data_IF_899048646161
#
_entry.id   IF_899048646161
#
_cell.length_a   1.000
_cell.length_b   1.000
_cell.length_c   1.000
_cell.angle_alpha   90.00
_cell.angle_beta   90.00
_cell.angle_gamma   90.00
#
_symmetry.space_group_name_H-M   'P 1'
#
loop_
_entity.id
_entity.type
_entity.pdbx_description
1 polymer ?
#
# COMPACT_ATOMS: atom_id res chain seq x y z
N UNK A 1 20.30 4.07 -24.12
CA UNK A 1 21.74 3.04 -23.50
C UNK A 1 21.48 3.46 -21.80
N UNK A 2 21.37 2.36 -21.17
CA UNK A 2 21.47 2.83 -19.41
C UNK A 2 22.84 3.21 -19.63
N UNK A 3 23.34 4.08 -18.86
CA UNK A 3 24.73 5.12 -18.58
C UNK A 3 25.29 3.88 -18.01
N UNK A 4 24.88 3.14 -16.74
CA UNK A 4 25.48 2.12 -15.87
C UNK A 4 26.25 1.15 -16.53
N UNK A 5 26.17 0.81 -17.69
CA UNK A 5 26.45 -0.51 -17.81
C UNK A 5 27.54 -0.22 -18.85
N UNK A 6 28.07 1.29 -18.94
CA UNK A 6 29.50 1.28 -19.96
C UNK A 6 30.83 0.57 -19.12
N UNK A 7 31.36 -0.38 -19.84
CA UNK A 7 32.81 -0.50 -19.45
C UNK A 7 32.83 -1.49 -18.45
N UNK A 8 31.50 -2.36 -18.17
CA UNK A 8 31.45 -3.52 -17.06
C UNK A 8 31.81 -5.11 -17.45
N UNK A 9 31.43 -4.69 -18.92
CA UNK A 9 31.62 -6.19 -19.85
C UNK A 9 32.46 -5.91 -21.09
N UNK A 10 33.09 -7.06 -21.50
CA UNK A 10 33.74 -7.49 -22.65
C UNK A 10 32.62 -7.36 -23.97
N UNK A 11 33.11 -7.00 -25.00
CA UNK A 11 32.53 -6.52 -26.24
C UNK A 11 32.04 -8.08 -26.45
N UNK A 12 33.01 -9.11 -26.16
CA UNK A 12 32.27 -10.10 -26.83
C UNK A 12 31.14 -11.09 -25.57
N UNK A 13 31.14 -10.14 -24.80
CA UNK A 13 30.19 -11.01 -23.43
C UNK A 13 28.99 -9.71 -23.88
N UNK A 14 28.83 -8.69 -24.31
CA UNK A 14 27.85 -8.22 -24.58
C UNK A 14 27.17 -8.50 -26.09
N UNK A 15 28.12 -9.11 -26.76
CA UNK A 15 27.72 -9.53 -28.13
C UNK A 15 26.52 -10.69 -28.16
N UNK A 16 27.07 -11.74 -27.37
CA UNK A 16 26.31 -13.10 -26.63
C UNK A 16 25.28 -13.08 -26.35
N UNK A 17 24.60 -11.34 -25.09
CA UNK A 17 23.73 -11.58 -24.69
C UNK A 17 22.74 -11.04 -25.32
N UNK A 18 23.67 -9.91 -26.50
CA UNK A 18 22.14 -9.51 -27.94
C UNK A 18 21.72 -11.13 -28.69
N UNK A 19 22.85 -11.42 -29.09
CA UNK A 19 22.52 -12.93 -29.86
C UNK A 19 21.41 -13.99 -29.21
N UNK A 20 21.80 -13.98 -27.79
CA UNK A 20 20.94 -14.66 -26.70
C UNK A 20 19.22 -14.55 -26.79
N UNK A 21 19.42 -13.05 -26.47
CA UNK A 21 18.13 -11.83 -26.90
C UNK A 21 17.31 -12.40 -27.65
N UNK A 22 17.84 -12.07 -28.83
CA UNK A 22 17.51 -12.21 -30.61
C UNK A 22 16.97 -13.69 -30.12
N UNK A 23 17.73 -14.65 -30.01
CA UNK A 23 17.27 -15.93 -29.71
C UNK A 23 16.16 -16.61 -28.89
N UNK A 24 16.00 -15.57 -27.93
CA UNK A 24 14.60 -15.48 -27.00
C UNK A 24 13.46 -15.27 -27.54
N UNK A 25 13.37 -14.27 -28.76
CA UNK A 25 12.20 -13.02 -29.36
C UNK A 25 12.17 -13.68 -30.81
N UNK A 26 12.65 -14.86 -30.74
CA UNK A 26 12.54 -15.72 -32.18
C UNK A 26 10.71 -16.31 -32.58
N UNK A 27 9.98 -15.23 -33.69
CA UNK A 27 8.66 -16.25 -33.75
C UNK A 27 8.33 -17.50 -33.45
N UNK A 28 9.28 -18.63 -33.74
CA UNK A 28 8.78 -20.17 -33.54
C UNK A 28 9.11 -20.67 -32.20
N UNK A 29 8.65 -21.31 -31.75
CA UNK A 29 8.47 -21.41 -30.00
C UNK A 29 9.90 -22.60 -30.04
N UNK A 30 9.83 -23.37 -31.17
CA UNK A 30 11.46 -25.03 -31.46
C UNK A 30 12.44 -24.02 -31.66
N UNK A 31 12.76 -22.95 -31.91
CA UNK A 31 14.10 -22.12 -32.11
C UNK A 31 14.63 -21.03 -31.11
N UNK A 32 13.63 -21.31 -29.86
CA UNK A 32 13.55 -20.56 -28.70
C UNK A 32 14.56 -21.46 -27.97
N UNK A 33 15.80 -20.95 -26.60
CA UNK A 33 16.55 -21.63 -25.88
C UNK A 33 15.78 -21.81 -24.93
N UNK A 34 16.10 -23.25 -24.66
CA UNK A 34 15.85 -23.58 -23.39
C UNK A 34 16.15 -23.28 -21.77
N UNK A 35 15.30 -23.34 -20.80
CA UNK A 35 15.55 -22.93 -19.50
C UNK A 35 17.48 -23.15 -19.06
N UNK A 36 17.65 -24.57 -19.28
CA UNK A 36 18.94 -24.94 -19.13
C UNK A 36 19.71 -24.51 -20.16
N UNK A 37 19.81 -24.54 -21.13
CA UNK A 37 20.89 -23.52 -22.29
C UNK A 37 21.04 -21.98 -21.82
N UNK A 38 19.82 -21.11 -21.37
CA UNK A 38 19.79 -20.30 -21.09
C UNK A 38 20.51 -19.82 -19.74
N UNK A 39 20.37 -20.97 -18.81
CA UNK A 39 21.26 -20.61 -17.91
C UNK A 39 22.81 -20.80 -17.86
N UNK A 40 22.83 -21.91 -18.80
CA UNK A 40 24.07 -22.19 -19.67
C UNK A 40 25.34 -20.94 -19.64
N UNK A 41 24.39 -20.23 -20.75
CA UNK A 41 24.61 -19.06 -21.70
C UNK A 41 25.05 -17.68 -20.41
N UNK A 42 24.20 -17.33 -19.38
CA UNK A 42 24.12 -16.56 -18.27
C UNK A 42 25.49 -16.72 -17.50
N UNK A 43 25.66 -18.18 -17.29
CA UNK A 43 26.43 -18.43 -15.96
C UNK A 43 27.57 -17.75 -15.99
N UNK A 44 28.57 -17.89 -17.63
CA UNK A 44 29.80 -17.00 -17.02
C UNK A 44 29.52 -15.76 -17.17
N UNK A 45 28.64 -14.62 -16.98
CA UNK A 45 28.44 -13.79 -17.25
C UNK A 45 27.89 -13.21 -15.83
N UNK A 46 27.83 -14.07 -14.80
CA UNK A 46 27.59 -13.93 -13.46
C UNK A 46 28.80 -13.56 -13.11
N UNK A 47 29.32 -12.55 -12.78
CA UNK A 47 30.57 -11.54 -12.43
C UNK A 47 30.42 -11.17 -10.81
N UNK A 48 28.92 -10.84 -10.49
CA UNK A 48 28.68 -10.40 -9.40
C UNK A 48 28.65 -11.45 -8.18
N UNK A 49 28.79 -11.21 -6.75
CA UNK A 49 29.01 -12.63 -6.15
C UNK A 49 27.03 -11.84 -5.50
N UNK A 50 26.58 -13.30 -5.50
CA UNK A 50 25.35 -13.33 -4.45
C UNK A 50 24.93 -12.28 -3.34
N UNK A 51 24.66 -11.16 -4.01
CA UNK A 51 24.73 -9.65 -2.64
C UNK A 51 22.86 -9.78 -2.56
N UNK A 52 22.53 -9.96 -1.37
CA UNK A 52 21.24 -9.90 -0.80
C UNK A 52 20.51 -8.70 -1.78
N UNK A 53 19.23 -9.02 -2.08
CA UNK A 53 18.08 -8.27 -3.24
C UNK A 53 18.18 -6.97 -2.34
N UNK A 54 18.06 -6.74 -1.13
CA UNK A 54 18.24 -5.80 0.00
C UNK A 54 19.50 -4.28 -0.38
N UNK A 55 20.95 -4.62 -0.57
CA UNK A 55 21.87 -4.42 -0.69
C UNK A 55 22.40 -4.09 -2.40
N UNK A 56 21.65 -4.84 -3.12
CA UNK A 56 21.63 -4.38 -4.68
C UNK A 56 20.51 -3.37 -4.74
N UNK A 57 19.34 -3.24 -4.35
CA UNK A 57 18.87 -2.09 -4.36
C UNK A 57 18.74 -1.09 -3.42
N UNK A 58 20.02 -0.93 -2.72
CA UNK A 58 20.05 0.49 -1.84
C UNK A 58 19.26 0.45 -0.65
N UNK A 59 18.51 -0.34 -0.33
CA UNK A 59 17.75 -0.82 0.63
C UNK A 59 18.64 -0.82 2.13
N UNK A 60 18.18 0.00 3.10
CA UNK A 60 18.44 0.10 4.51
C UNK A 60 18.36 -1.25 4.90
N UNK A 61 19.38 -2.72 5.33
CA UNK A 61 18.92 -3.49 6.22
C UNK A 61 17.79 -2.60 6.90
N UNK A 62 16.18 -3.34 7.17
CA UNK A 62 15.73 -3.62 8.15
C UNK A 62 16.25 -4.03 9.96
N UNK A 63 16.83 -3.65 10.45
CA UNK A 63 17.28 -4.00 11.68
C UNK A 63 16.15 -4.83 12.29
N UNK A 64 16.19 -5.79 12.75
CA UNK A 64 15.10 -6.55 13.58
C UNK A 64 14.58 -5.19 14.89
N UNK A 65 13.65 -4.61 14.77
CA UNK A 65 13.64 -3.12 15.89
C UNK A 65 13.82 -3.77 17.08
N UNK A 66 14.38 -3.03 18.07
CA UNK A 66 13.82 -3.92 19.65
C UNK A 66 12.75 -4.12 19.49
N UNK A 67 12.35 -5.08 20.23
CA UNK A 67 10.97 -5.59 21.12
C UNK A 67 10.82 -4.66 22.03
N UNK A 68 10.23 -3.44 22.01
CA UNK A 68 9.23 -2.64 22.65
C UNK A 68 8.65 -1.50 22.08
N UNK A 69 7.68 -1.08 21.77
CA UNK A 69 7.73 0.56 21.51
C UNK A 69 8.09 1.54 22.92
N UNK A 70 8.81 2.56 22.81
CA UNK A 70 9.33 3.43 23.49
C UNK A 70 8.23 4.02 24.29
N UNK A 71 7.07 4.49 23.35
CA UNK A 71 5.88 5.39 23.59
C UNK A 71 4.87 4.71 23.60
N UNK A 72 3.14 5.04 24.66
CA UNK A 72 2.14 4.30 23.98
C UNK A 72 1.72 4.74 22.51
N UNK A 73 0.71 3.23 22.36
CA UNK A 73 0.38 3.64 21.34
C UNK A 73 -0.96 4.05 21.03
N UNK A 74 -1.27 4.52 19.77
CA UNK A 74 -2.23 5.28 19.33
C UNK A 74 -3.13 4.53 20.00
N UNK A 75 -4.67 4.89 20.15
CA UNK A 75 -5.82 3.94 20.13
C UNK A 75 -6.24 3.54 19.03
N UNK A 76 -5.60 3.77 17.83
CA UNK A 76 -5.89 3.07 16.75
C UNK A 76 -4.67 1.70 16.73
N UNK A 77 -3.23 2.11 16.85
CA UNK A 77 -2.87 1.49 16.77
C UNK A 77 -2.32 0.25 17.88
N UNK A 78 -3.21 0.11 19.32
CA UNK A 78 -3.38 -0.43 20.36
C UNK A 78 -4.91 -1.31 19.86
N UNK A 79 -5.70 -1.05 19.24
CA UNK A 79 -6.92 -1.83 18.43
C UNK A 79 -6.64 -2.31 17.51
N UNK A 80 -5.61 -2.56 16.88
CA UNK A 80 -5.15 -2.96 15.63
C UNK A 80 -3.86 -3.99 15.95
N UNK A 81 -2.92 -3.84 16.85
CA UNK A 81 -2.20 -4.94 17.65
C UNK A 81 -3.45 -6.34 18.71
N UNK A 82 -4.56 -5.69 18.72
CA UNK A 82 -5.43 -6.81 19.54
C UNK A 82 -6.19 -7.37 18.42
N UNK A 83 -5.97 -6.81 17.41
CA UNK A 83 -7.19 -7.17 15.90
C UNK A 83 -8.42 -7.13 16.83
N UNK A 84 -9.05 -5.69 17.31
CA UNK A 84 -9.84 -5.31 18.00
C UNK A 84 -11.22 -4.40 16.70
N UNK A 85 -11.74 -5.28 16.21
CA UNK A 85 -12.38 -4.74 15.06
C UNK A 85 -13.82 -4.10 15.13
N UNK A 86 -13.77 -3.81 16.25
CA UNK A 86 -15.28 -3.06 16.86
C UNK A 86 -14.50 -1.66 17.34
N UNK A 87 -13.51 -1.87 18.11
CA UNK A 87 -13.06 -0.33 18.74
C UNK A 87 -12.01 0.42 17.19
N UNK A 88 -11.82 -0.32 16.02
CA UNK A 88 -11.60 0.32 14.84
C UNK A 88 -12.22 0.54 14.49
N UNK A 89 -13.56 -0.01 14.33
CA UNK A 89 -15.21 0.54 13.71
C UNK A 89 -15.13 1.97 14.15
N UNK A 90 -15.12 1.70 15.61
CA UNK A 90 -15.70 3.05 16.73
C UNK A 90 -14.60 4.47 16.13
N UNK A 91 -13.54 3.98 16.06
CA UNK A 91 -12.50 4.95 16.06
C UNK A 91 -12.47 5.68 14.28
N UNK A 92 -12.67 4.69 13.32
CA UNK A 92 -13.07 5.18 11.44
C UNK A 92 -14.68 5.76 11.20
N UNK A 93 -15.90 5.76 12.41
CA UNK A 93 -16.37 6.32 12.72
C UNK A 93 -16.64 7.93 13.18
N UNK A 94 -15.67 8.04 14.36
CA UNK A 94 -15.30 9.24 14.99
C UNK A 94 -14.49 10.21 13.87
N UNK A 95 -13.42 9.88 13.40
CA UNK A 95 -12.41 10.41 12.26
C UNK A 95 -13.05 10.96 10.86
N UNK A 96 -14.22 10.39 11.16
CA UNK A 96 -14.89 11.49 9.74
C UNK A 96 -14.27 10.71 8.62
N UNK A 97 -13.90 12.15 7.77
CA UNK A 97 -13.33 12.50 6.84
C UNK A 97 -12.04 13.38 6.77
N UNK A 98 -11.61 13.63 8.06
CA UNK A 98 -10.70 14.58 8.30
C UNK A 98 -9.30 14.09 7.64
N UNK A 99 -9.06 13.33 7.80
CA UNK A 99 -7.91 13.01 6.56
C UNK A 99 -8.22 13.01 5.46
N UNK A 100 -9.27 13.02 4.35
CA UNK A 100 -9.39 13.04 3.03
C UNK A 100 -9.09 14.36 2.94
N UNK A 101 -9.20 15.40 3.63
CA UNK A 101 -8.84 17.27 3.28
C UNK A 101 -7.56 17.31 2.61
N UNK A 102 -6.41 16.06 3.21
CA UNK A 102 -4.81 16.62 2.21
C UNK A 102 -5.02 16.32 0.68
N UNK A 103 -6.36 15.37 0.29
CA UNK A 103 -6.48 15.17 -0.78
C UNK A 103 -7.32 16.67 -1.81
N UNK A 104 -7.54 17.11 -1.22
CA UNK A 104 -8.50 18.62 -2.06
C UNK A 104 -7.48 19.15 -2.69
N UNK A 105 -7.37 19.47 -4.27
CA UNK A 105 -7.53 20.05 -5.34
C UNK A 105 -8.73 20.39 -6.19
N UNK A 106 -9.55 21.01 -5.24
CA UNK A 106 -10.92 21.39 -5.72
C UNK A 106 -10.68 22.48 -6.93
N UNK A 107 -11.99 21.69 -7.83
CA UNK A 107 -11.55 22.11 -9.21
C UNK A 107 -13.23 22.40 -9.81
N UNK A 108 -13.65 23.72 -10.58
CA UNK A 108 -14.81 24.15 -10.62
C UNK A 108 -15.62 23.04 -11.15
N UNK A 109 -15.41 21.72 -11.55
CA UNK A 109 -16.29 20.55 -12.31
C UNK A 109 -16.74 19.81 -11.57
N UNK A 110 -16.74 20.21 -9.90
CA UNK A 110 -17.33 19.31 -9.52
C UNK A 110 -19.06 19.62 -9.10
N UNK A 111 -19.57 20.62 -9.70
CA UNK A 111 -21.10 20.54 -9.56
C UNK A 111 -22.27 19.42 -10.37
N UNK A 112 -21.44 18.63 -11.31
CA UNK A 112 -22.35 17.78 -12.41
C UNK A 112 -23.18 16.79 -11.21
N UNK A 113 -24.31 16.35 -11.90
CA UNK A 113 -25.55 15.29 -11.33
C UNK A 113 -24.83 14.18 -11.03
N UNK A 114 -23.51 14.06 -11.39
CA UNK A 114 -22.70 12.76 -11.55
C UNK A 114 -22.09 12.49 -9.72
N UNK A 115 -21.70 13.96 -9.70
CA UNK A 115 -21.07 13.66 -9.01
C UNK A 115 -21.86 13.85 -7.14
N UNK A 116 -23.05 14.68 -7.86
CA UNK A 116 -24.33 14.60 -6.54
C UNK A 116 -24.20 12.87 -6.44
N UNK A 117 -24.76 12.26 -7.60
CA UNK A 117 -25.24 11.00 -7.33
C UNK A 117 -24.24 9.91 -6.45
N UNK A 118 -22.71 10.58 -6.81
CA UNK A 118 -21.65 9.99 -6.07
C UNK A 118 -21.18 9.94 -4.77
N UNK A 119 -21.65 11.33 -4.54
CA UNK A 119 -21.48 11.73 -2.97
C UNK A 119 -23.39 10.96 -2.19
N UNK A 120 -24.47 10.88 -2.68
CA UNK A 120 -25.43 10.35 -2.69
C UNK A 120 -24.95 8.45 -2.01
N UNK A 121 -24.31 7.87 -3.34
CA UNK A 121 -24.17 6.36 -2.54
C UNK A 121 -23.10 6.84 -1.55
N UNK A 122 -21.83 7.79 -1.43
CA UNK A 122 -20.84 7.50 -0.05
C UNK A 122 -22.04 7.95 1.31
N UNK A 123 -22.68 8.54 1.14
CA UNK A 123 -23.75 8.93 2.35
C UNK A 123 -24.19 8.14 2.63
N UNK A 124 -25.00 6.91 1.60
CA UNK A 124 -25.65 5.99 2.14
C UNK A 124 -24.74 4.77 2.06
N UNK A 125 -23.63 4.29 2.12
CA UNK A 125 -22.55 3.84 2.51
C UNK A 125 -22.06 3.80 4.13
N UNK A 126 -22.09 5.67 4.35
CA UNK A 126 -21.44 5.77 5.51
C UNK A 126 -22.93 5.66 6.94
N UNK A 127 -23.98 5.62 6.41
CA UNK A 127 -25.14 5.22 6.96
C UNK A 127 -25.14 3.19 7.56
N UNK A 128 -25.11 3.09 6.56
CA UNK A 128 -25.05 1.92 6.33
C UNK A 128 -23.88 0.72 7.62
N UNK A 129 -22.44 1.79 6.94
CA UNK A 129 -21.08 1.01 8.05
C UNK A 129 -21.38 2.14 9.71
N UNK A 130 -22.23 2.88 9.95
CA UNK A 130 -22.29 3.45 11.26
C UNK A 130 -23.62 2.28 11.94
N UNK A 131 -24.61 1.65 11.34
CA UNK A 131 -25.26 0.80 11.90
C UNK A 131 -24.75 -0.75 11.25
N UNK A 132 -23.46 -1.01 11.53
CA UNK A 132 -22.81 -1.74 11.34
C UNK A 132 -23.35 -2.46 10.39
N UNK A 133 -24.18 -2.39 9.00
CA UNK A 133 -24.76 -3.28 7.77
C UNK A 133 -23.69 -3.37 6.96
N UNK A 134 -22.71 -4.31 7.30
CA UNK A 134 -21.25 -4.14 6.55
C UNK A 134 -21.38 -4.36 5.06
N UNK A 135 -22.39 -5.76 4.54
CA UNK A 135 -23.15 -5.80 3.76
C UNK A 135 -23.32 -4.60 2.56
N UNK A 136 -24.07 -4.24 3.07
CA UNK A 136 -25.07 -2.74 2.33
C UNK A 136 -23.71 -1.96 2.26
N UNK A 137 -22.85 -1.88 2.84
CA UNK A 137 -21.80 -0.49 3.20
C UNK A 137 -21.03 -1.21 1.76
N UNK A 138 -20.13 -2.28 1.96
CA UNK A 138 -19.41 -2.32 1.38
C UNK A 138 -20.11 -2.66 -0.54
N UNK A 139 -21.83 -2.89 -0.95
CA UNK A 139 -22.14 -2.53 -1.71
C UNK A 139 -22.23 -1.09 -2.36
N UNK A 140 -22.30 -0.01 -1.38
CA UNK A 140 -22.47 0.96 -1.30
C UNK A 140 -20.76 2.03 -1.71
N UNK A 141 -20.30 1.05 -1.27
CA UNK A 141 -18.49 1.87 -1.24
C UNK A 141 -18.30 1.06 -2.48
N UNK A 142 -18.18 -0.04 -2.99
CA UNK A 142 -18.11 -0.35 -4.29
C UNK A 142 -18.49 0.39 -5.41
N UNK A 143 -20.09 0.51 -5.80
CA UNK A 143 -20.79 1.47 -6.94
C UNK A 143 -19.81 2.81 -6.75
N UNK A 144 -19.59 3.19 -5.30
CA UNK A 144 -18.76 5.32 -5.17
C UNK A 144 -17.50 4.74 -6.13
N UNK A 145 -16.74 3.67 -5.86
CA UNK A 145 -15.03 3.38 -6.22
C UNK A 145 -15.21 3.05 -7.72
N UNK A 146 -16.55 2.25 -8.02
CA UNK A 146 -16.55 1.75 -9.41
C UNK A 146 -17.06 3.20 -10.39
N UNK A 147 -17.55 4.08 -9.62
CA UNK A 147 -18.30 5.56 -10.27
C UNK A 147 -17.16 6.15 -10.46
N UNK A 148 -16.10 5.98 -10.12
CA UNK A 148 -14.23 6.67 -10.53
C UNK A 148 -14.34 8.50 -10.52
N UNK A 149 -15.78 8.71 -9.78
CA UNK A 149 -15.95 9.93 -10.39
C UNK A 149 -15.16 11.14 -9.15
N UNK A 150 -14.85 10.36 -7.71
CA UNK A 150 -13.67 10.98 -6.57
C UNK A 150 -13.32 9.37 -6.16
N UNK A 151 -12.14 9.77 -5.82
CA UNK A 151 -11.32 8.73 -4.99
C UNK A 151 -11.26 9.32 -3.52
N UNK A 152 -11.14 8.38 -2.46
CA UNK A 152 -11.26 8.71 -1.49
C UNK A 152 -10.58 7.48 -0.05
N UNK A 153 -9.46 7.72 0.21
CA UNK A 153 -8.99 6.67 0.96
C UNK A 153 -9.75 6.22 2.01
N UNK A 154 -10.75 7.40 2.95
CA UNK A 154 -11.43 6.71 3.88
C UNK A 154 -12.15 5.59 3.10
N UNK A 155 -12.94 6.20 2.69
CA UNK A 155 -13.96 4.99 1.28
C UNK A 155 -13.42 3.61 1.40
N UNK A 156 -12.15 3.70 0.90
CA UNK A 156 -10.76 2.58 1.12
C UNK A 156 -10.78 2.08 2.27
N UNK A 157 -10.44 2.52 3.50
CA UNK A 157 -10.18 1.79 4.69
C UNK A 157 -11.88 1.63 5.59
N UNK A 158 -12.90 1.95 5.34
CA UNK A 158 -13.87 1.56 5.98
C UNK A 158 -14.19 0.43 5.46
N UNK A 159 -14.28 0.69 3.95
CA UNK A 159 -14.88 -0.58 3.31
C UNK A 159 -14.15 -2.13 3.20
N UNK A 160 -12.55 -1.54 3.64
CA UNK A 160 -11.64 -2.93 4.39
C UNK A 160 -11.98 -3.04 5.52
N UNK A 161 -12.74 -2.36 6.46
CA UNK A 161 -13.20 -2.90 7.49
C UNK A 161 -14.36 -3.87 7.24
N UNK A 162 -14.98 -3.40 6.46
CA UNK A 162 -16.17 -4.40 6.08
C UNK A 162 -16.20 -5.13 6.02
N UNK A 163 -15.13 -5.63 5.48
CA UNK A 163 -15.05 -6.78 4.55
C UNK A 163 -13.89 -7.85 5.82
N UNK A 164 -13.54 -7.17 6.68
CA UNK A 164 -12.86 -7.82 7.60
C UNK A 164 -14.00 -7.79 8.85
N UNK A 165 -14.68 -7.41 8.82
CA UNK A 165 -16.24 -7.80 9.42
C UNK A 165 -17.01 -8.89 8.75
N UNK A 166 -16.82 -8.86 7.66
CA UNK A 166 -17.13 -10.22 6.99
C UNK A 166 -16.41 -11.35 6.13
N UNK A 167 -15.34 -11.38 6.97
CA UNK A 167 -14.15 -12.49 6.96
C UNK A 167 -13.82 -12.82 5.65
N UNK A 168 -13.99 -11.45 4.81
CA UNK A 168 -13.04 -11.32 3.45
C UNK A 168 -11.93 -11.31 3.77
N UNK A 169 -10.75 -11.64 4.27
CA UNK A 169 -9.21 -11.25 4.71
C UNK A 169 -8.87 -10.47 3.37
N UNK A 170 -8.73 -11.28 2.28
CA UNK A 170 -7.99 -11.00 1.14
C UNK A 170 -8.16 -9.72 0.63
N UNK A 171 -9.83 -9.33 0.20
CA UNK A 171 -10.36 -8.23 -0.31
C UNK A 171 -10.42 -7.11 0.82
N UNK A 172 -10.12 -6.98 2.48
CA UNK A 172 -10.10 -6.35 2.63
C UNK A 172 -8.39 -5.45 2.70
N UNK A 173 -7.34 -6.64 2.49
CA UNK A 173 -6.14 -6.46 2.47
C UNK A 173 -5.80 -5.31 0.87
N UNK A 174 -6.42 -5.66 0.03
CA UNK A 174 -6.42 -4.86 -1.21
C UNK A 174 -7.29 -3.68 -1.10
N UNK A 175 -8.19 -3.36 -0.41
CA UNK A 175 -8.63 -2.20 0.27
C UNK A 175 -7.87 -1.39 0.93
N UNK A 176 -7.18 -1.82 1.54
CA UNK A 176 -6.03 -1.48 2.43
C UNK A 176 -4.84 -0.68 1.80
N UNK A 177 -4.20 -1.38 0.89
CA UNK A 177 -3.06 -0.83 -0.03
C UNK A 177 -3.91 0.10 -1.50
N UNK A 178 -5.02 -0.19 -1.46
CA UNK A 178 -5.82 0.95 -2.23
C UNK A 178 -5.59 2.69 -1.17
N UNK A 179 -5.91 2.40 -0.19
CA UNK A 179 -6.37 3.44 0.26
C UNK A 179 -4.76 4.29 0.69
N UNK A 180 -3.46 3.57 0.97
CA UNK A 180 -2.21 3.92 0.67
C UNK A 180 -1.72 4.31 -0.59
N UNK A 181 -2.00 3.86 -1.75
CA UNK A 181 -1.94 4.50 -2.94
C UNK A 181 -2.65 5.82 -3.42
N UNK A 182 -3.67 6.24 -2.52
CA UNK A 182 -4.51 7.63 -2.71
C UNK A 182 -3.75 8.13 -1.93
N UNK A 183 -3.40 7.94 0.05
CA UNK A 183 -2.61 8.66 0.00
C UNK A 183 -1.73 8.25 1.20
N UNK A 184 -0.17 8.10 0.20
CA UNK A 184 1.26 7.72 0.59
C UNK A 184 1.26 7.28 2.45
N UNK A 185 0.96 8.80 2.92
CA UNK A 185 1.55 9.13 4.35
C UNK A 185 0.60 9.02 5.21
N UNK A 186 -0.45 7.91 5.14
CA UNK A 186 -1.68 7.90 5.71
C UNK A 186 -1.64 6.94 6.93
N UNK A 187 -1.52 6.98 8.37
CA UNK A 187 -1.19 5.63 9.08
C UNK A 187 -1.93 4.32 9.01
N UNK A 188 -3.58 5.31 9.21
CA UNK A 188 -4.82 4.14 9.06
C UNK A 188 -4.55 3.33 7.63
N UNK A 189 -4.13 3.82 6.72
CA UNK A 189 -3.65 2.50 5.56
C UNK A 189 -2.98 1.27 5.54
N UNK A 190 -1.81 1.76 6.43
CA UNK A 190 -1.08 0.85 7.05
C UNK A 190 -1.65 -0.04 8.07
N UNK A 191 -2.27 0.60 9.13
CA UNK A 191 -2.77 -0.57 10.40
C UNK A 191 -3.99 -1.22 9.64
N UNK A 192 -4.84 -0.59 9.06
CA UNK A 192 -5.58 -1.75 8.10
C UNK A 192 -4.92 -2.68 7.48
N UNK A 193 -3.71 -2.39 6.77
CA UNK A 193 -3.04 -3.60 6.06
C UNK A 193 -2.33 -4.74 7.27
N UNK A 194 -2.09 -4.01 8.07
CA UNK A 194 -1.63 -4.96 9.56
C UNK A 194 -2.80 -6.16 9.88
N UNK A 195 -3.96 -5.26 9.99
CA UNK A 195 -4.73 -6.29 10.76
C UNK A 195 -4.99 -7.17 9.40
N UNK A 196 -5.40 -6.94 8.26
CA UNK A 196 -5.83 -7.72 6.97
C UNK A 196 -4.71 -8.70 7.28
N UNK A 197 -3.34 -8.67 7.18
CA UNK A 197 -2.40 -9.40 7.12
C UNK A 197 -2.17 -10.41 8.47
N UNK A 198 -2.75 -10.19 9.74
CA UNK A 198 -2.84 -11.00 10.55
C UNK A 198 -3.53 -12.02 10.51
N UNK A 199 -4.99 -11.56 9.88
CA UNK A 199 -5.80 -12.03 9.87
C UNK A 199 -5.57 -13.50 8.57
N UNK A 200 -4.80 -12.95 7.91
CA UNK A 200 -4.17 -13.98 6.79
C UNK A 200 -3.21 -14.72 7.14
N UNK A 201 -2.69 -15.14 8.54
CA UNK A 201 -1.64 -15.17 9.00
C UNK A 201 -0.10 -14.97 8.68
N UNK A 202 -0.34 -13.89 8.17
CA UNK A 202 1.08 -13.39 7.74
C UNK A 202 1.88 -12.41 9.03
N UNK A 203 2.16 -12.97 9.84
CA UNK A 203 2.34 -12.30 11.00
C UNK A 203 3.68 -11.23 11.02
N UNK A 204 4.18 -11.52 10.22
CA UNK A 204 5.64 -10.77 10.13
C UNK A 204 5.45 -9.97 9.69
N UNK A 205 4.86 -9.40 8.09
CA UNK A 205 4.28 -8.20 7.64
C UNK A 205 3.45 -7.43 7.77
N UNK A 206 2.60 -8.31 8.90
CA UNK A 206 1.52 -7.09 9.89
C UNK A 206 2.32 -6.87 11.14
N UNK A 207 3.29 -7.26 11.50
CA UNK A 207 4.11 -6.85 12.41
C UNK A 207 4.75 -5.01 11.91
N UNK A 208 5.28 -5.64 10.81
CA UNK A 208 6.45 -4.25 9.74
C UNK A 208 5.41 -3.68 9.59
N UNK A 209 3.84 -4.01 9.11
CA UNK A 209 3.29 -2.74 8.73
C UNK A 209 2.72 -1.85 10.57
N UNK A 210 2.53 -2.59 11.54
CA UNK A 210 2.20 -2.09 12.57
C UNK A 210 3.32 -0.64 12.92
N UNK A 211 4.38 -1.61 12.96
CA UNK A 211 5.53 -0.44 12.74
C UNK A 211 5.68 0.70 11.92
N UNK A 212 5.47 0.50 10.64
CA UNK A 212 5.27 1.53 9.89
C UNK A 212 4.29 2.60 9.91
N UNK A 213 3.41 1.84 10.30
CA UNK A 213 2.33 3.20 10.57
C UNK A 213 2.34 3.38 11.90
N UNK A 214 2.94 3.30 13.32
CA UNK A 214 3.53 4.00 14.16
C UNK A 214 4.15 5.21 13.71
N UNK A 215 5.41 5.34 13.23
CA UNK A 215 6.52 5.98 12.78
C UNK A 215 5.90 6.84 11.96
N UNK A 216 4.94 6.67 10.65
CA UNK A 216 4.13 7.86 10.20
C UNK A 216 3.05 8.65 11.19
N UNK A 217 2.44 7.98 12.42
CA UNK A 217 1.96 8.70 13.36
C UNK A 217 2.19 9.21 13.82
N UNK A 218 3.42 9.19 14.59
CA UNK A 218 4.76 9.99 14.94
C UNK A 218 5.51 11.08 14.16
N UNK A 219 5.53 11.07 12.97
CA UNK A 219 6.24 11.72 12.16
C UNK A 219 4.94 13.15 12.30
N UNK A 220 4.09 12.80 11.96
CA UNK A 220 2.60 13.65 11.38
C UNK A 220 2.41 14.56 12.81
N UNK A 221 2.49 13.96 14.13
CA UNK A 221 2.47 14.88 15.09
C UNK A 221 3.35 16.10 15.55
N UNK A 222 4.91 15.31 14.75
CA UNK A 222 5.97 15.97 15.32
C UNK A 222 5.81 17.55 13.87
N UNK A 223 5.68 17.25 12.46
CA UNK A 223 5.66 18.38 11.28
C UNK A 223 4.01 19.43 11.98
N UNK A 224 3.17 18.75 12.96
CA UNK A 224 1.63 19.60 13.36
C UNK A 224 2.30 20.74 14.74
N UNK A 225 3.71 20.17 15.19
CA UNK A 225 4.01 20.92 16.44
C UNK A 225 5.22 21.88 16.10
N UNK A 226 5.89 21.38 15.30
CA UNK A 226 7.05 22.44 14.04
C UNK A 226 6.49 23.45 13.97
N UNK A 227 5.24 22.77 13.49
CA UNK A 227 4.55 24.88 12.55
C UNK A 227 3.88 25.72 13.62
N UNK A 228 3.35 25.73 14.86
CA UNK A 228 3.48 26.19 15.75
C UNK A 228 4.56 27.23 16.51
N UNK A 229 5.70 26.25 16.58
CA UNK A 229 7.06 27.06 17.22
C UNK A 229 7.58 28.09 16.11
N UNK A 230 7.10 28.01 14.42
CA UNK A 230 7.42 28.98 13.80
C UNK A 230 6.89 30.36 13.68
N UNK A 231 5.65 30.46 14.78
CA UNK A 231 5.06 32.08 14.97
C UNK A 231 5.13 32.54 16.59
N UNK A 232 6.23 31.97 17.03
CA UNK A 232 6.60 32.71 18.50
C UNK A 232 7.98 33.68 18.60
N UNK A 233 8.14 33.75 16.98
CA UNK A 233 9.43 34.89 17.12
C UNK A 233 9.35 36.25 16.84
#
# INVERSE_FOLDING_TARGET
MDSHSEGNFSTEEATTLVDLASHCLQHEPRHRPNAKNLVAALAPLQTKSETPSYVMLGIQKHEEAPATPQHPLSPMGEACTRIDLTAIHQILVMTHYNDDEATKELSFQEWTQQMSDTLEVRKRGDFAFREEDFKTAIECYSQFIDMGTMVSPTVCARRSLCHLMCDQHDAALRNAMQAQCIYQGWPTAFYMQAVALAKLNMQSDAIDMLQEASMLEEKRQEDGNGSLEQFYF
#
